data_IF_194112213669
#
_entry.id   IF_194112213669
#
_cell.length_a   1.000
_cell.length_b   1.000
_cell.length_c   1.000
_cell.angle_alpha   90.00
_cell.angle_beta   90.00
_cell.angle_gamma   90.00
#
_symmetry.space_group_name_H-M   'P 1'
#
loop_
_entity.id
_entity.type
_entity.pdbx_description
1 polymer ?
#
# COMPACT_ATOMS: atom_id res chain seq x y z
N UNK A 1 23.83 2.63 -32.99
CA UNK A 1 24.23 3.19 -31.88
C UNK A 1 25.81 3.30 -31.92
N UNK A 2 26.16 4.20 -32.38
CA UNK A 2 27.82 5.15 -32.34
C UNK A 2 28.10 5.98 -31.54
N UNK A 3 29.09 5.64 -30.55
CA UNK A 3 29.79 6.36 -29.34
C UNK A 3 31.26 6.48 -29.87
N UNK A 4 31.10 8.05 -30.10
CA UNK A 4 32.92 8.26 -30.16
C UNK A 4 32.81 8.39 -28.87
N UNK A 5 34.05 8.10 -28.01
CA UNK A 5 34.70 8.42 -26.78
C UNK A 5 35.36 9.76 -26.84
N UNK A 6 35.39 10.23 -25.53
CA UNK A 6 36.60 10.84 -25.01
C UNK A 6 36.29 12.08 -23.91
N UNK A 7 36.49 11.31 -22.70
CA UNK A 7 36.55 12.13 -21.42
C UNK A 7 36.21 11.24 -20.42
N UNK A 8 37.42 11.72 -19.42
CA UNK A 8 38.36 11.36 -18.07
C UNK A 8 37.49 10.55 -17.27
N UNK A 9 37.58 9.67 -17.10
CA UNK A 9 37.27 8.07 -15.92
C UNK A 9 36.83 8.75 -14.65
N UNK A 10 35.44 9.26 -14.59
CA UNK A 10 34.56 8.26 -13.44
C UNK A 10 33.44 8.41 -13.73
N UNK A 11 32.53 7.30 -14.14
CA UNK A 11 31.14 7.42 -13.94
C UNK A 11 30.51 7.60 -12.44
N UNK A 12 30.14 7.98 -11.56
CA UNK A 12 29.52 7.57 -10.52
C UNK A 12 28.88 6.92 -10.16
N UNK A 13 28.19 5.72 -9.92
CA UNK A 13 26.44 5.38 -10.28
C UNK A 13 26.10 4.97 -8.92
N UNK A 14 25.42 6.18 -8.56
CA UNK A 14 24.97 6.21 -7.29
C UNK A 14 23.53 4.86 -7.25
N UNK A 15 24.13 3.99 -6.37
CA UNK A 15 22.78 2.72 -6.44
C UNK A 15 22.30 2.80 -4.89
N UNK A 16 20.96 3.88 -5.33
CA UNK A 16 19.96 3.51 -3.88
C UNK A 16 19.32 2.55 -3.95
N UNK A 17 19.90 1.28 -3.10
CA UNK A 17 19.15 0.63 -2.82
C UNK A 17 17.31 0.82 -2.45
N UNK A 18 16.77 0.53 -3.54
CA UNK A 18 15.07 0.72 -3.19
C UNK A 18 14.70 -0.65 -1.90
N UNK A 19 14.01 -0.21 -1.14
CA UNK A 19 13.17 -1.22 0.16
C UNK A 19 11.70 -1.60 -0.36
N UNK A 20 11.43 -2.98 -0.80
CA UNK A 20 10.34 -3.45 -1.04
C UNK A 20 9.27 -3.38 -0.08
N UNK A 21 7.98 -2.93 0.01
CA UNK A 21 7.01 -2.59 1.22
C UNK A 21 5.79 -3.09 0.30
N UNK A 22 5.39 -3.41 -0.60
CA UNK A 22 3.96 -3.94 -0.65
C UNK A 22 4.02 -4.74 -1.90
N UNK A 23 2.99 -5.22 -2.58
CA UNK A 23 2.77 -6.33 -4.00
C UNK A 23 1.57 -5.89 -4.13
N UNK A 24 1.03 -6.12 -5.58
CA UNK A 24 0.07 -6.19 -6.09
C UNK A 24 -0.28 -6.85 -7.27
N UNK A 25 -1.21 -7.91 -8.01
CA UNK A 25 -1.20 -8.56 -9.49
C UNK A 25 -1.65 -7.40 -10.18
N UNK A 26 -1.34 -7.36 -11.53
CA UNK A 26 -1.27 -6.71 -12.45
C UNK A 26 -2.22 -7.75 -13.33
N UNK A 27 -2.81 -7.35 -14.32
CA UNK A 27 -4.10 -8.13 -15.13
C UNK A 27 -3.06 -9.01 -15.90
N UNK A 28 -2.11 -9.62 -16.11
CA UNK A 28 -1.45 -10.08 -16.79
C UNK A 28 -1.24 -11.74 -15.98
N UNK A 29 -1.64 -11.56 -14.39
CA UNK A 29 -1.74 -12.43 -13.44
C UNK A 29 -0.15 -12.66 -12.80
N UNK A 30 0.56 -11.95 -13.09
CA UNK A 30 2.07 -11.69 -12.35
C UNK A 30 2.18 -10.84 -11.09
N UNK A 31 2.54 -10.87 -9.68
CA UNK A 31 3.14 -9.73 -9.01
C UNK A 31 4.14 -9.19 -9.01
N UNK A 32 3.62 -7.31 -8.91
CA UNK A 32 4.69 -6.22 -8.92
C UNK A 32 4.87 -6.19 -7.54
N UNK A 33 6.71 -6.25 -7.43
CA UNK A 33 7.04 -5.98 -6.21
C UNK A 33 7.61 -4.26 -5.73
N UNK A 34 6.94 -3.65 -4.93
CA UNK A 34 6.75 -2.55 -4.98
C UNK A 34 7.40 -1.64 -4.11
N UNK A 35 8.34 -0.35 -4.08
CA UNK A 35 8.97 0.72 -2.88
C UNK A 35 7.72 1.49 -2.84
N UNK A 36 7.96 1.96 -1.43
CA UNK A 36 6.95 3.47 -0.93
C UNK A 36 6.74 4.48 -1.89
N UNK A 37 7.51 4.84 -2.86
CA UNK A 37 6.96 6.06 -3.87
C UNK A 37 6.77 4.97 -4.84
N UNK A 38 6.16 3.57 -5.05
CA UNK A 38 5.53 2.83 -5.91
C UNK A 38 6.44 2.50 -7.24
N UNK A 39 7.83 2.56 -7.00
CA UNK A 39 8.33 1.83 -8.21
C UNK A 39 8.25 0.22 -8.04
N UNK A 40 7.92 -0.11 -9.43
CA UNK A 40 8.11 -1.40 -9.61
C UNK A 40 9.26 -2.22 -9.71
N UNK A 41 10.22 -2.48 -8.65
CA UNK A 41 11.33 -3.24 -8.31
C UNK A 41 11.72 -4.61 -9.09
N UNK A 42 10.24 -5.33 -9.00
CA UNK A 42 10.55 -6.79 -9.48
C UNK A 42 9.11 -7.00 -10.04
N UNK A 43 8.82 -8.26 -11.07
CA UNK A 43 7.61 -8.80 -11.93
C UNK A 43 8.04 -10.28 -11.24
N UNK A 44 7.31 -11.33 -10.14
CA UNK A 44 7.27 -12.14 -9.97
C UNK A 44 6.41 -13.11 -9.84
N UNK A 45 5.69 -14.41 -10.28
CA UNK A 45 5.32 -15.49 -10.40
C UNK A 45 4.91 -15.54 -9.04
N UNK A 46 3.52 -15.78 -8.82
CA UNK A 46 2.90 -16.36 -7.26
C UNK A 46 2.95 -15.12 -6.65
N UNK A 47 1.96 -15.05 -5.19
CA UNK A 47 2.18 -14.14 -4.26
C UNK A 47 3.20 -14.09 -3.49
N UNK A 48 4.01 -12.60 -3.39
CA UNK A 48 5.03 -13.10 -2.02
C UNK A 48 4.43 -12.46 -1.26
N UNK A 49 4.81 -13.71 -0.15
CA UNK A 49 4.19 -13.57 1.27
C UNK A 49 4.57 -12.91 2.40
N UNK A 50 5.62 -11.89 2.48
CA UNK A 50 6.46 -11.20 2.87
C UNK A 50 6.08 -9.66 2.82
N UNK A 51 5.44 -9.24 1.69
CA UNK A 51 5.00 -7.82 1.36
C UNK A 51 3.04 -7.56 1.44
N UNK A 52 3.04 -6.40 2.42
CA UNK A 52 1.40 -5.87 1.90
C UNK A 52 0.60 -6.18 0.81
N UNK A 53 -0.29 -7.00 0.18
CA UNK A 53 -0.83 -7.24 -0.56
C UNK A 53 -1.97 -5.77 -0.55
N UNK A 54 -1.77 -5.32 -1.77
CA UNK A 54 -2.82 -4.84 -2.11
C UNK A 54 -3.41 -5.13 -3.79
N UNK A 55 -4.66 -4.93 -3.22
CA UNK A 55 -5.84 -4.80 -4.56
C UNK A 55 -6.22 -4.10 -5.28
N UNK A 56 -6.72 -4.14 -5.84
CA UNK A 56 -7.79 -2.99 -6.56
C UNK A 56 -8.92 -3.68 -7.63
N UNK A 57 -9.92 -3.33 -8.11
CA UNK A 57 -11.22 -4.15 -9.19
C UNK A 57 -10.09 -3.91 -10.63
N UNK A 58 -9.68 -3.20 -10.25
CA UNK A 58 -8.86 -2.44 -12.21
C UNK A 58 -7.07 -2.87 -12.11
N UNK A 59 -6.85 -4.01 -12.15
CA UNK A 59 -5.65 -4.01 -11.67
C UNK A 59 -3.94 -3.46 -12.56
N UNK A 60 -3.47 -2.45 -12.44
CA UNK A 60 -2.62 -1.99 -13.48
C UNK A 60 -1.77 -3.41 -13.70
N UNK A 61 -1.49 -2.83 -14.99
CA UNK A 61 -0.21 -3.90 -15.34
C UNK A 61 1.56 -3.08 -15.73
N UNK A 62 1.65 -2.02 -14.70
CA UNK A 62 3.21 -1.23 -14.61
C UNK A 62 4.04 -2.33 -14.45
N UNK A 63 4.85 -2.13 -15.81
CA UNK A 63 6.24 -2.94 -16.43
C UNK A 63 7.47 -2.77 -15.40
N UNK A 64 8.55 -3.21 -15.34
CA UNK A 64 9.70 -2.79 -14.40
C UNK A 64 10.05 -1.39 -14.37
N UNK A 65 10.30 -1.23 -13.39
CA UNK A 65 10.72 0.32 -13.32
C UNK A 65 9.86 1.29 -13.46
N UNK A 66 8.59 1.19 -13.94
CA UNK A 66 7.84 2.17 -13.64
C UNK A 66 7.08 2.23 -12.71
N UNK A 67 6.12 3.16 -12.84
CA UNK A 67 5.08 4.06 -11.32
C UNK A 67 4.09 3.18 -11.22
N UNK A 68 3.54 2.46 -10.13
CA UNK A 68 1.94 2.55 -9.58
C UNK A 68 1.56 3.71 -9.55
N UNK A 69 0.33 3.37 -10.14
CA UNK A 69 -1.16 4.21 -10.03
C UNK A 69 -0.99 4.61 -8.52
N UNK A 70 -1.53 6.08 -8.09
CA UNK A 70 -1.41 6.93 -6.86
C UNK A 70 -2.27 5.98 -5.73
N UNK A 71 -3.45 5.42 -6.02
CA UNK A 71 -3.85 4.51 -5.04
C UNK A 71 -2.81 3.55 -4.59
N UNK A 72 -1.99 2.73 -5.33
CA UNK A 72 -1.01 1.89 -4.48
C UNK A 72 0.21 2.32 -4.23
N UNK A 73 0.28 3.89 -4.31
CA UNK A 73 1.63 4.53 -4.04
C UNK A 73 1.41 4.87 -2.32
N UNK A 74 -0.47 5.19 -2.52
CA UNK A 74 -0.81 5.42 -1.18
C UNK A 74 -0.79 4.00 -0.10
N UNK A 75 -1.07 3.25 -0.66
CA UNK A 75 -0.85 1.72 0.17
C UNK A 75 0.60 1.64 0.70
N UNK A 76 1.16 1.88 -0.16
CA UNK A 76 2.68 1.45 -0.21
C UNK A 76 3.67 2.55 0.86
N UNK A 77 2.98 3.87 0.82
CA UNK A 77 3.09 4.62 2.01
C UNK A 77 2.42 4.31 3.07
N UNK A 78 1.27 3.88 3.45
CA UNK A 78 0.95 3.61 4.51
C UNK A 78 1.34 1.91 5.39
N UNK A 79 1.84 1.20 4.18
CA UNK A 79 2.67 0.16 4.63
C UNK A 79 3.84 0.34 6.05
N UNK A 80 4.34 1.40 5.48
CA UNK A 80 5.60 1.99 6.48
C UNK A 80 5.30 2.47 7.44
N UNK A 81 4.18 2.76 7.56
CA UNK A 81 3.57 3.52 8.81
C UNK A 81 2.32 3.01 9.83
N UNK A 82 1.94 1.76 9.65
CA UNK A 82 1.68 1.21 10.63
C UNK A 82 2.26 0.72 11.87
N UNK A 83 1.71 0.47 12.88
CA UNK A 83 2.06 0.33 14.42
C UNK A 83 1.84 -0.77 14.46
N UNK A 84 2.66 -1.39 15.81
CA UNK A 84 2.74 -2.78 16.24
C UNK A 84 1.14 -3.26 16.59
N UNK A 85 0.35 -2.30 16.67
CA UNK A 85 -1.00 -3.09 16.98
C UNK A 85 -1.76 -3.03 15.64
N UNK A 86 -1.22 -1.99 14.45
CA UNK A 86 -2.20 -2.54 13.13
C UNK A 86 -1.89 -3.36 12.34
N UNK A 87 -0.40 -3.40 12.26
CA UNK A 87 0.01 -4.12 11.18
C UNK A 87 -0.08 -5.78 11.20
N UNK A 88 -0.02 -6.17 11.97
CA UNK A 88 -0.71 -7.66 12.62
C UNK A 88 -1.78 -8.25 12.05
N UNK A 89 -3.15 -7.13 12.22
CA UNK A 89 -4.14 -6.95 11.77
C UNK A 89 -4.56 -7.31 10.06
N UNK A 90 -3.99 -6.22 9.45
CA UNK A 90 -3.70 -5.79 7.82
C UNK A 90 -4.17 -7.08 7.15
N UNK A 91 -4.64 -7.60 6.36
CA UNK A 91 -4.62 -8.82 5.59
C UNK A 91 -4.43 -8.10 4.33
N UNK A 92 -5.13 -7.04 3.91
CA UNK A 92 -5.38 -6.51 2.26
C UNK A 92 -5.09 -5.20 2.65
N UNK A 93 -5.05 -4.42 1.45
CA UNK A 93 -4.79 -3.02 1.49
C UNK A 93 -5.99 -2.70 0.21
N UNK A 94 -7.29 -2.38 -0.08
CA UNK A 94 -7.85 -2.15 -0.85
C UNK A 94 -8.03 -0.57 -2.04
N UNK A 95 -7.75 -0.70 -3.40
CA UNK A 95 -7.45 0.95 -3.77
C UNK A 95 -8.14 1.32 -5.00
N UNK A 96 -8.61 2.05 -4.96
CA UNK A 96 -9.06 3.12 -6.12
C UNK A 96 -7.89 3.26 -7.07
N UNK A 97 -7.51 3.07 -8.24
CA UNK A 97 -6.46 3.27 -9.22
C UNK A 97 -5.92 4.82 -8.92
N UNK A 98 -6.88 5.87 -8.70
CA UNK A 98 -6.56 6.73 -8.81
C UNK A 98 -6.61 7.50 -7.33
N UNK A 99 -6.88 6.79 -6.09
CA UNK A 99 -6.28 7.38 -4.96
C UNK A 99 -7.33 7.55 -4.00
N UNK A 100 -8.46 8.07 -4.89
CA UNK A 100 -10.20 8.69 -4.43
C UNK A 100 -10.25 7.48 -3.09
N UNK A 101 -9.94 6.24 -2.77
CA UNK A 101 -10.69 5.43 -1.90
C UNK A 101 -9.50 4.23 -1.91
N UNK A 102 -9.13 4.10 -0.38
CA UNK A 102 -8.31 3.18 0.39
C UNK A 102 -8.93 2.26 1.26
N UNK A 103 -9.27 1.08 1.57
CA UNK A 103 -9.69 0.49 2.52
C UNK A 103 -9.09 -0.31 3.28
N UNK A 104 -8.60 -0.70 4.51
CA UNK A 104 -8.01 -1.93 5.16
C UNK A 104 -9.16 -2.70 5.08
N UNK A 105 -8.99 -4.57 4.54
CA UNK A 105 -9.15 -5.94 5.54
C UNK A 105 -8.87 -5.95 6.24
N UNK A 106 -9.52 -6.27 7.72
CA UNK A 106 -8.55 -6.64 9.00
C UNK A 106 -8.88 -7.98 9.11
N UNK A 107 -7.60 -8.82 9.75
CA UNK A 107 -8.08 -10.16 10.35
C UNK A 107 -9.70 -10.21 11.51
N UNK A 108 -10.12 -11.02 11.36
CA UNK A 108 -11.78 -11.40 11.98
C UNK A 108 -12.61 -10.41 10.35
N UNK A 109 -12.66 -10.14 9.75
CA UNK A 109 -13.61 -9.51 8.94
C UNK A 109 -14.29 -8.41 8.78
N UNK A 110 -13.37 -6.68 9.60
CA UNK A 110 -13.40 -5.40 9.93
C UNK A 110 -12.77 -5.28 8.73
N UNK A 111 -13.65 -4.48 7.99
CA UNK A 111 -13.73 -3.26 6.82
C UNK A 111 -13.50 -1.79 7.49
N UNK A 112 -11.75 -0.97 7.31
CA UNK A 112 -11.51 -0.02 7.88
C UNK A 112 -11.59 0.99 6.09
N UNK A 113 -12.27 1.83 6.11
CA UNK A 113 -12.22 2.60 4.69
C UNK A 113 -11.54 4.51 5.79
N UNK A 114 -10.06 4.83 4.90
CA UNK A 114 -9.34 5.64 5.34
C UNK A 114 -9.77 6.72 4.16
N UNK A 115 -10.89 6.51 3.00
CA UNK A 115 -11.19 7.61 2.03
C UNK A 115 -9.41 7.90 0.88
N UNK A 116 -10.17 9.12 0.65
CA UNK A 116 -8.59 9.23 -0.21
C UNK A 116 -7.28 9.14 0.21
N UNK A 117 -6.22 9.32 -0.53
CA UNK A 117 -4.50 9.24 0.17
C UNK A 117 -3.98 10.16 0.84
N UNK A 118 -4.80 11.20 1.17
CA UNK A 118 -4.80 12.77 1.81
C UNK A 118 -4.61 12.38 3.38
N UNK A 119 -3.62 12.90 3.90
CA UNK A 119 -3.46 12.75 5.61
C UNK A 119 -3.63 11.45 6.21
N UNK A 120 -3.08 10.78 5.74
CA UNK A 120 -2.84 9.37 5.95
C UNK A 120 -2.38 9.34 7.09
N UNK A 121 -1.65 10.16 7.77
CA UNK A 121 -1.03 9.26 9.07
C UNK A 121 -1.75 9.80 10.58
N UNK A 122 -2.83 10.43 10.19
CA UNK A 122 -3.65 11.29 10.96
C UNK A 122 -4.86 10.37 10.80
N UNK A 123 -5.47 9.91 9.82
CA UNK A 123 -6.26 8.74 9.73
C UNK A 123 -5.79 7.66 10.19
N UNK A 124 -4.28 7.01 10.25
CA UNK A 124 -4.26 5.70 10.89
C UNK A 124 -4.25 5.86 12.44
N UNK A 125 -3.74 7.33 13.14
CA UNK A 125 -3.68 7.95 14.32
C UNK A 125 -5.31 7.35 15.13
N UNK A 126 -6.09 7.91 14.46
CA UNK A 126 -7.35 7.33 14.47
C UNK A 126 -8.02 6.02 14.62
N UNK A 127 -7.87 5.64 13.60
CA UNK A 127 -7.46 3.96 13.80
C UNK A 127 -7.00 3.21 14.64
N UNK A 128 -6.00 3.73 15.34
CA UNK A 128 -5.04 3.05 16.37
C UNK A 128 -5.99 3.70 17.57
N UNK A 129 -6.84 4.83 17.75
CA UNK A 129 -7.34 4.88 18.64
C UNK A 129 -8.53 4.18 19.31
N UNK A 130 -9.47 4.01 17.87
CA UNK A 130 -10.14 2.91 18.07
C UNK A 130 -10.01 1.87 18.24
N UNK A 131 -8.80 1.29 18.11
CA UNK A 131 -8.11 -0.27 18.65
C UNK A 131 -8.07 -0.34 19.64
N UNK A 132 -6.98 0.70 20.10
CA UNK A 132 -6.57 0.73 21.37
C UNK A 132 -7.74 0.81 22.51
N UNK A 133 -8.96 1.70 22.41
CA UNK A 133 -9.89 1.46 22.97
C UNK A 133 -11.02 0.66 23.21
N UNK A 134 -10.61 -0.16 22.51
CA UNK A 134 -11.92 -1.18 22.15
C UNK A 134 -11.67 -2.37 23.52
N UNK A 135 -12.21 -2.76 23.96
CA UNK A 135 -12.49 -4.16 24.94
C UNK A 135 -13.12 -5.13 23.90
N UNK A 136 -13.11 -6.45 23.61
CA UNK A 136 -13.17 -7.24 22.73
C UNK A 136 -13.43 -7.47 21.46
N UNK A 137 -14.15 -7.81 20.57
CA UNK A 137 -13.84 -7.60 19.37
C UNK A 137 -14.01 -6.47 18.20
N UNK A 138 -13.62 -6.11 16.97
CA UNK A 138 -13.62 -5.07 16.25
C UNK A 138 -14.96 -4.57 15.80
N UNK A 139 -15.48 -3.65 15.30
CA UNK A 139 -16.81 -3.62 14.54
C UNK A 139 -16.67 -4.18 13.21
N UNK A 140 -17.56 -4.66 12.39
CA UNK A 140 -17.47 -4.65 11.38
C UNK A 140 -17.19 -3.61 10.01
N UNK A 141 -17.46 -2.20 10.47
CA UNK A 141 -17.31 -1.47 10.23
C UNK A 141 -16.37 -0.17 10.63
N UNK A 142 -15.46 0.26 10.24
CA UNK A 142 -14.97 1.40 10.86
C UNK A 142 -14.43 2.57 9.99
N UNK A 143 -14.88 3.72 9.67
CA UNK A 143 -14.82 4.71 8.45
C UNK A 143 -14.05 5.96 9.72
N UNK A 144 -12.62 6.13 9.12
CA UNK A 144 -11.68 7.21 9.68
C UNK A 144 -11.32 7.93 8.38
N UNK A 145 -12.14 8.17 7.49
CA UNK A 145 -12.40 9.30 6.42
C UNK A 145 -11.88 10.40 7.01
N UNK A 146 -12.99 11.12 7.14
CA UNK A 146 -13.13 12.52 7.92
C UNK A 146 -12.39 12.42 9.82
N UNK A 147 -12.76 13.49 10.27
CA UNK A 147 -12.54 13.88 12.00
C UNK A 147 -13.13 13.03 12.35
N UNK A 148 -14.36 12.58 11.66
CA UNK A 148 -15.08 11.76 13.12
C UNK A 148 -15.38 10.56 12.28
N UNK A 149 -15.33 9.40 13.39
CA UNK A 149 -15.02 8.45 13.36
C UNK A 149 -16.34 8.12 13.39
N UNK A 150 -16.80 6.49 12.23
CA UNK A 150 -18.14 6.04 12.51
C UNK A 150 -17.45 4.41 12.29
N UNK A 151 -18.63 3.70 13.32
CA UNK A 151 -18.34 2.38 13.25
C UNK A 151 -19.66 2.23 13.36
N UNK A 152 -19.72 0.76 12.58
CA UNK A 152 -21.22 0.09 12.52
C UNK A 152 -20.62 -1.71 12.81
N UNK A 153 -21.73 -1.95 13.32
CA UNK A 153 -21.58 -3.50 13.61
C UNK A 153 -22.21 -4.30 12.61
N UNK A 154 -21.94 -5.78 12.63
CA UNK A 154 -22.79 -6.41 11.36
C UNK A 154 -24.05 -6.63 11.74
N UNK A 155 -25.36 -6.47 10.65
CA UNK A 155 -26.51 -6.73 10.68
C UNK A 155 -27.64 -7.80 11.38
#
# INVERSE_FOLDING_TARGET
VRVTTHFPDRATIEVRERVPVATFAGGDGRFRVIDREGRVLDIVDGQPADFLFVRSDEPPSTGLSGYAPPGFVGAASIATAFTPSVAPLVEVVEVANDGSDLRLALTGGTEVRLGDTQNLADKLVRLETVIDGRVGALPARIDVATSDVTTSESG
#
